data_IF_179087229747
#
_entry.id   IF_179087229747
#
_cell.length_a   1.000
_cell.length_b   1.000
_cell.length_c   1.000
_cell.angle_alpha   90.00
_cell.angle_beta   90.00
_cell.angle_gamma   90.00
#
_symmetry.space_group_name_H-M   'P 1'
#
loop_
_entity.id
_entity.type
_entity.pdbx_description
1 polymer ?
#
# COMPACT_ATOMS: atom_id res chain seq x y z
N UNK A 1 1.52 -9.36 -8.79
CA UNK A 1 2.72 -10.99 -7.83
C UNK A 1 3.65 -10.65 -7.45
N UNK A 2 3.84 -10.34 -6.63
CA UNK A 2 5.47 -9.25 -6.14
C UNK A 2 6.44 -10.52 -6.36
N UNK A 3 7.84 -10.10 -6.32
CA UNK A 3 8.73 -10.58 -7.09
C UNK A 3 10.03 -10.88 -5.97
N UNK A 4 9.40 -10.38 -4.68
CA UNK A 4 10.73 -9.97 -3.75
C UNK A 4 10.38 -10.65 -2.50
N UNK A 5 11.06 -11.48 -1.47
CA UNK A 5 10.76 -12.09 -0.79
C UNK A 5 10.59 -11.90 0.48
N UNK A 6 11.06 -10.10 0.38
CA UNK A 6 11.11 -9.43 2.19
C UNK A 6 9.94 -8.74 2.31
N UNK A 7 9.05 -8.55 1.47
CA UNK A 7 7.88 -7.96 1.27
C UNK A 7 6.57 -8.84 1.64
N UNK A 8 6.63 -9.95 2.43
CA UNK A 8 5.49 -10.83 3.00
C UNK A 8 5.42 -11.11 4.06
N UNK A 9 5.05 -10.10 5.14
CA UNK A 9 4.38 -10.22 6.23
C UNK A 9 3.33 -11.59 6.58
N UNK A 10 4.05 -12.83 7.01
CA UNK A 10 3.33 -13.85 6.77
C UNK A 10 1.75 -13.66 7.42
N UNK A 11 0.78 -13.86 5.97
CA UNK A 11 -0.58 -13.98 6.86
C UNK A 11 -1.16 -12.77 6.32
N UNK A 12 -0.95 -11.59 6.14
CA UNK A 12 -1.50 -10.45 6.47
C UNK A 12 -1.21 -9.11 5.71
N UNK A 13 -1.81 -8.40 5.07
CA UNK A 13 -1.94 -7.92 4.43
C UNK A 13 -0.77 -6.66 4.51
N UNK A 14 -0.69 -5.85 3.78
CA UNK A 14 0.77 -4.77 3.22
C UNK A 14 0.86 -3.75 4.80
N UNK A 15 1.54 -3.88 5.44
CA UNK A 15 2.01 -2.76 5.96
C UNK A 15 2.19 -1.29 5.75
N UNK A 16 0.95 -0.71 5.12
CA UNK A 16 1.03 0.78 4.90
C UNK A 16 1.17 1.86 5.87
N UNK A 17 0.57 1.66 7.64
CA UNK A 17 1.43 2.21 8.39
C UNK A 17 2.53 2.51 8.88
N UNK A 18 3.66 1.43 9.05
CA UNK A 18 4.57 1.35 9.17
C UNK A 18 5.60 1.62 8.03
N UNK A 19 5.22 1.89 6.71
CA UNK A 19 6.00 2.40 5.95
C UNK A 19 5.24 3.45 4.76
N UNK A 20 4.32 4.26 5.57
CA UNK A 20 3.96 5.66 4.51
C UNK A 20 4.47 6.33 3.43
N UNK A 21 5.53 7.08 3.92
CA UNK A 21 6.73 7.13 2.95
C UNK A 21 6.87 6.75 1.69
N UNK A 22 7.68 5.19 1.69
CA UNK A 22 7.88 4.14 0.72
C UNK A 22 5.84 3.91 0.49
N UNK A 23 5.16 3.95 0.43
CA UNK A 23 3.73 3.70 0.04
C UNK A 23 3.95 4.90 -0.66
N UNK A 24 3.56 6.25 0.16
CA UNK A 24 3.27 7.69 -0.76
C UNK A 24 4.13 7.53 -2.42
N UNK A 25 5.27 7.39 -2.23
CA UNK A 25 6.31 7.47 -3.30
C UNK A 25 5.64 6.25 -4.37
N UNK A 26 5.52 4.84 -3.96
CA UNK A 26 5.19 4.11 -4.94
C UNK A 26 3.73 4.27 -5.38
N UNK A 27 2.51 4.82 -4.68
CA UNK A 27 1.58 5.03 -4.92
C UNK A 27 1.39 6.16 -6.01
N UNK A 28 2.43 7.29 -6.23
CA UNK A 28 2.94 8.29 -6.69
C UNK A 28 3.42 8.17 -7.89
N UNK A 29 3.99 7.28 -7.99
CA UNK A 29 5.33 6.40 -9.61
C UNK A 29 3.73 6.14 -10.53
N UNK A 30 3.26 5.20 -9.69
CA UNK A 30 1.97 4.51 -10.42
C UNK A 30 0.89 5.48 -10.60
N UNK A 31 0.64 6.01 -10.06
CA UNK A 31 -0.26 7.41 -10.37
C UNK A 31 -0.28 8.23 -11.31
N UNK A 32 1.15 8.34 -11.30
CA UNK A 32 1.75 9.27 -12.63
C UNK A 32 1.77 8.85 -13.89
N UNK A 33 1.56 7.26 -13.89
CA UNK A 33 2.03 6.39 -14.81
C UNK A 33 0.68 6.33 -15.32
N UNK A 34 -0.10 6.78 -14.80
CA UNK A 34 -1.64 6.61 -14.89
C UNK A 34 -2.79 4.94 -14.53
N UNK A 35 -1.59 4.33 -13.65
CA UNK A 35 -1.71 2.86 -13.13
C UNK A 35 -2.73 2.81 -11.87
N UNK A 36 -3.82 2.88 -11.91
CA UNK A 36 -4.49 2.42 -10.50
C UNK A 36 -3.69 1.45 -9.99
N UNK A 37 -3.57 1.60 -8.85
CA UNK A 37 -3.36 1.39 -7.32
C UNK A 37 -4.15 0.59 -6.43
N UNK A 38 -4.35 -0.76 -5.86
CA UNK A 38 -5.19 -1.55 -5.08
C UNK A 38 -3.69 -1.78 -4.34
N UNK A 39 -3.91 -1.26 -2.41
CA UNK A 39 -3.74 -2.23 -1.48
C UNK A 39 -4.31 -2.90 -0.38
N UNK A 40 -3.37 -4.10 -0.82
CA UNK A 40 -4.52 -5.35 0.21
C UNK A 40 -3.75 -4.58 1.47
N UNK A 41 -4.55 -4.49 2.37
CA UNK A 41 -4.58 -4.36 3.86
C UNK A 41 -5.36 -5.25 4.46
N UNK A 42 -4.82 -5.07 5.97
CA UNK A 42 -5.66 -5.60 7.10
C UNK A 42 -6.91 -4.71 7.45
N UNK A 43 -7.73 -5.41 7.69
CA UNK A 43 -9.07 -4.66 8.44
C UNK A 43 -8.72 -3.56 9.32
N UNK A 44 -7.94 -3.09 9.89
CA UNK A 44 -7.17 -2.09 10.94
C UNK A 44 -7.27 -0.91 10.84
N UNK A 45 -7.99 0.17 11.07
CA UNK A 45 -8.51 1.91 11.00
C UNK A 45 -7.09 2.39 10.85
N UNK A 46 -6.08 1.77 11.34
CA UNK A 46 -4.91 2.62 10.78
C UNK A 46 -4.66 2.40 9.43
N UNK A 47 -4.30 1.22 9.29
CA UNK A 47 -4.21 0.64 7.66
C UNK A 47 -4.95 1.30 6.44
N UNK A 48 -6.16 1.38 6.95
CA UNK A 48 -7.08 1.93 5.99
C UNK A 48 -7.01 3.26 6.26
N UNK A 49 -6.71 4.44 7.23
CA UNK A 49 -6.15 5.59 6.95
C UNK A 49 -5.19 5.96 6.21
N UNK A 50 -4.04 4.94 6.47
CA UNK A 50 -2.62 5.07 6.06
C UNK A 50 -3.05 5.01 4.18
N UNK A 51 -3.68 3.85 3.67
CA UNK A 51 -4.03 3.54 2.39
C UNK A 51 -4.54 4.41 1.46
N UNK A 52 -5.82 5.63 2.62
CA UNK A 52 -6.41 6.29 2.15
C UNK A 52 -5.18 7.88 1.91
N UNK A 53 -4.67 7.72 2.69
CA UNK A 53 -3.49 9.20 2.77
C UNK A 53 -2.35 8.80 2.06
N UNK A 54 -2.29 7.84 1.24
CA UNK A 54 -0.58 7.58 0.29
C UNK A 54 -1.48 7.36 -1.32
N UNK A 55 -2.70 7.61 -1.58
CA UNK A 55 -3.68 8.13 -2.51
C UNK A 55 -3.81 6.48 -3.34
N UNK A 56 -4.05 5.45 -2.65
CA UNK A 56 -4.05 4.62 -3.26
C UNK A 56 -5.80 4.56 -3.46
N UNK A 57 -6.85 4.78 -4.70
CA UNK A 57 -7.85 5.06 -5.20
C UNK A 57 -9.25 3.28 -4.35
N UNK A 58 -8.27 2.81 -4.11
CA UNK A 58 -8.97 1.03 -3.55
C UNK A 58 -7.86 0.66 -2.80
N UNK A 59 -8.43 0.31 -1.41
CA UNK A 59 -7.92 -0.15 -0.43
C UNK A 59 -8.44 -1.46 0.63
#
# INVERSE_FOLDING_TARGET
>A
MPEKRQEVTTEGGLDVAGQRDKMRDACKRLADAGILVSLFIDADEEQIKAAAEVGAPFY
#
